data_IF_445931188144
#
_entry.id   IF_445931188144
#
_cell.length_a   1.000
_cell.length_b   1.000
_cell.length_c   1.000
_cell.angle_alpha   90.00
_cell.angle_beta   90.00
_cell.angle_gamma   90.00
#
_symmetry.space_group_name_H-M   'P 1'
#
loop_
_entity.id
_entity.type
_entity.pdbx_description
1 polymer ?
#
# COMPACT_ATOMS: atom_id res chain seq x y z
N UNK A 1 -0.10 -0.70 -5.15
CA UNK A 1 0.73 -0.53 -3.51
C UNK A 1 0.45 -1.83 -2.96
N UNK A 2 0.89 -1.89 -1.81
CA UNK A 2 0.90 -2.96 -1.11
C UNK A 2 -0.46 -3.01 -0.33
N UNK A 3 -0.51 -4.14 0.46
CA UNK A 3 -1.92 -4.43 1.51
C UNK A 3 -2.62 -3.67 2.07
N UNK A 4 -3.48 -3.57 2.00
CA UNK A 4 -4.24 -2.51 3.02
C UNK A 4 -4.75 -1.23 2.30
N UNK A 5 -5.53 -0.24 3.09
CA UNK A 5 -6.27 1.00 2.58
C UNK A 5 -5.24 1.79 3.85
N UNK A 6 -4.27 2.71 3.58
CA UNK A 6 -3.23 3.50 3.92
C UNK A 6 -4.11 4.66 5.15
N UNK A 7 -4.80 5.06 4.50
CA UNK A 7 -5.86 6.15 5.75
C UNK A 7 -6.42 5.57 6.06
N UNK A 8 -7.42 4.24 6.66
CA UNK A 8 -7.46 3.32 8.09
C UNK A 8 -6.64 3.86 9.06
N UNK A 9 -5.21 3.74 8.38
CA UNK A 9 -3.81 3.51 9.66
C UNK A 9 -3.55 4.80 9.98
N UNK A 10 -4.01 5.90 9.80
CA UNK A 10 -3.71 6.66 8.97
C UNK A 10 -1.85 7.82 10.11
N UNK A 11 -1.94 7.72 11.56
CA UNK A 11 -0.86 7.97 12.25
C UNK A 11 0.27 7.32 11.75
N UNK A 12 0.13 5.92 11.82
CA UNK A 12 1.09 5.32 11.58
C UNK A 12 1.99 5.53 10.39
N UNK A 13 0.82 6.12 9.07
CA UNK A 13 1.20 5.79 8.00
C UNK A 13 1.84 7.22 7.69
N UNK A 14 1.42 8.28 8.38
CA UNK A 14 1.88 9.73 8.80
C UNK A 14 3.56 9.43 9.38
N UNK A 15 3.43 8.66 10.23
CA UNK A 15 4.65 8.39 10.88
C UNK A 15 5.72 7.64 10.01
N UNK A 16 5.39 7.01 9.29
CA UNK A 16 6.14 6.13 8.31
C UNK A 16 6.70 7.47 7.32
N UNK A 17 5.90 7.82 6.95
CA UNK A 17 6.12 9.08 5.80
C UNK A 17 6.89 10.20 6.69
N UNK A 18 7.17 10.64 7.39
CA UNK A 18 7.76 11.29 8.36
C UNK A 18 9.77 10.04 8.20
N UNK A 19 9.64 8.91 8.81
CA UNK A 19 10.90 8.29 8.77
C UNK A 19 11.05 8.34 7.61
N UNK A 20 10.80 7.92 6.33
CA UNK A 20 11.04 8.09 4.67
C UNK A 20 11.88 9.20 4.22
N UNK A 21 11.42 10.49 4.75
CA UNK A 21 11.73 11.82 4.97
C UNK A 21 12.78 12.46 5.53
N UNK A 22 12.76 12.32 6.72
CA UNK A 22 13.70 12.63 7.55
C UNK A 22 15.04 11.60 8.00
N UNK A 23 14.75 10.19 8.16
CA UNK A 23 15.92 9.46 7.90
C UNK A 23 16.25 8.59 6.91
N UNK A 24 15.46 8.16 6.13
CA UNK A 24 16.05 8.01 4.71
C UNK A 24 16.03 8.84 3.54
N UNK A 25 15.89 10.47 4.10
CA UNK A 25 16.47 11.05 3.02
C UNK A 25 15.50 11.19 1.71
N UNK A 26 14.32 10.44 1.51
CA UNK A 26 13.87 10.48 0.30
C UNK A 26 12.79 11.35 0.42
N UNK A 27 12.88 12.32 -0.87
CA UNK A 27 12.28 13.51 -1.08
C UNK A 27 10.60 12.95 -1.14
N UNK A 28 9.66 14.08 -0.79
CA UNK A 28 8.46 13.22 -0.31
C UNK A 28 7.91 13.22 -1.81
N UNK A 29 8.25 13.79 -2.97
CA UNK A 29 7.53 13.99 -4.26
C UNK A 29 8.08 12.58 -5.34
N UNK A 30 8.44 11.54 -4.20
CA UNK A 30 8.82 10.14 -4.94
C UNK A 30 8.57 9.19 -3.77
N UNK A 31 7.36 9.47 -2.92
CA UNK A 31 6.71 9.09 -2.04
C UNK A 31 5.17 9.49 -2.49
N UNK A 32 4.66 8.23 -3.04
CA UNK A 32 2.72 8.30 -3.47
C UNK A 32 1.85 7.55 -2.45
N UNK A 33 0.95 7.84 -1.70
CA UNK A 33 0.11 7.38 -0.87
C UNK A 33 -0.93 6.94 -1.91
N UNK A 34 -1.38 5.57 -1.90
CA UNK A 34 -2.70 5.60 -2.74
C UNK A 34 -3.82 5.14 -1.74
N UNK A 35 -4.68 5.48 -2.05
CA UNK A 35 -6.31 5.41 -1.19
C UNK A 35 -7.44 5.04 -2.19
N UNK A 36 -8.57 4.27 -1.55
CA UNK A 36 -9.44 4.21 -1.71
C UNK A 36 -10.71 5.49 -1.76
N UNK A 37 -9.93 5.80 -1.27
CA UNK A 37 -11.13 7.74 -0.62
C UNK A 37 -11.18 7.91 0.77
N UNK A 38 -10.47 7.83 1.56
CA UNK A 38 -10.85 7.71 2.48
C UNK A 38 -11.14 9.90 2.91
N UNK A 39 -12.47 10.61 2.69
CA UNK A 39 -12.28 11.74 2.15
C UNK A 39 -11.86 12.56 3.11
N UNK A 40 -12.05 12.58 4.23
CA UNK A 40 -11.90 13.55 5.72
C UNK A 40 -10.04 12.94 5.73
N UNK A 41 -9.43 12.02 5.58
CA UNK A 41 -7.98 12.02 5.45
C UNK A 41 -7.68 12.67 4.43
N UNK A 42 -7.94 12.50 2.96
CA UNK A 42 -7.32 12.55 2.02
C UNK A 42 -7.06 14.54 2.07
N UNK A 43 -8.25 14.77 3.20
CA UNK A 43 -8.01 16.47 3.35
C UNK A 43 -6.90 16.72 4.21
N UNK A 44 -6.75 15.67 5.51
CA UNK A 44 -5.95 15.84 6.54
C UNK A 44 -4.58 15.67 5.74
N UNK A 45 -4.21 14.78 4.82
CA UNK A 45 -2.93 14.64 4.50
C UNK A 45 -2.55 15.46 3.64
N UNK A 46 -3.23 15.92 3.41
CA UNK A 46 -2.92 17.39 2.09
C UNK A 46 -2.56 18.67 3.20
N UNK A 47 -2.80 19.08 4.34
CA UNK A 47 -2.39 19.39 5.35
C UNK A 47 -0.83 18.61 5.76
N UNK A 48 -1.05 17.82 6.35
CA UNK A 48 0.59 16.95 7.23
C UNK A 48 0.78 16.80 6.61
N UNK A 49 0.89 16.22 5.33
CA UNK A 49 2.31 16.17 4.60
C UNK A 49 2.00 16.79 2.61
N UNK A 50 1.65 17.76 2.61
CA UNK A 50 1.55 18.89 1.34
C UNK A 50 2.36 18.10 0.22
N UNK A 51 3.54 17.68 0.15
CA UNK A 51 4.73 17.20 -0.55
C UNK A 51 4.39 15.56 -1.03
N UNK A 52 3.60 14.98 -0.66
CA UNK A 52 3.65 13.50 -0.77
C UNK A 52 2.54 13.46 -2.08
N UNK A 53 2.74 12.88 -2.87
CA UNK A 53 1.84 12.21 -3.89
C UNK A 53 0.91 11.78 -3.54
N UNK A 54 -0.32 11.56 -4.06
CA UNK A 54 -1.55 11.32 -3.84
C UNK A 54 -2.04 10.13 -5.17
N UNK A 55 -2.27 8.91 -4.92
CA UNK A 55 -3.04 8.29 -6.04
C UNK A 55 -4.31 7.73 -5.56
N UNK A 56 -5.30 8.19 -6.55
CA UNK A 56 -6.86 7.41 -5.77
C UNK A 56 -6.88 6.37 -6.58
N UNK A 57 -7.22 5.38 -6.17
CA UNK A 57 -8.04 3.99 -6.79
C UNK A 57 -9.48 4.09 -6.70
N UNK A 58 -9.69 5.09 -7.91
CA UNK A 58 -10.95 4.99 -8.47
C UNK A 58 -11.61 4.04 -8.78
N UNK A 59 -11.03 3.44 -10.15
CA UNK A 59 -11.48 2.01 -10.35
C UNK A 59 -12.75 2.28 -11.28
N UNK A 60 -13.90 3.63 -11.56
CA UNK A 60 -14.97 3.23 -12.20
C UNK A 60 -15.36 4.82 -11.89
N UNK A 61 -16.27 5.34 -13.14
CA UNK A 61 -16.62 6.61 -13.32
C UNK A 61 -17.49 6.93 -12.33
N UNK A 62 -18.87 5.89 -11.77
CA UNK A 62 -20.02 6.13 -11.66
C UNK A 62 -19.83 5.58 -9.74
N UNK A 63 -21.21 6.28 -9.63
CA UNK A 63 -20.77 5.64 -8.13
C UNK A 63 -21.48 4.44 -7.84
N UNK A 64 -22.69 3.61 -8.61
CA UNK A 64 -23.18 2.54 -8.86
C UNK A 64 -22.08 1.46 -9.22
N UNK A 65 -21.07 1.64 -10.37
CA UNK A 65 -20.50 0.62 -10.96
C UNK A 65 -19.18 0.33 -9.90
N UNK A 66 -18.82 2.19 -9.03
CA UNK A 66 -17.84 1.91 -8.14
C UNK A 66 -18.39 1.10 -6.59
N UNK A 67 -19.60 0.99 -6.18
CA UNK A 67 -19.85 -0.05 -5.21
C UNK A 67 -19.63 -0.93 -5.94
N UNK A 68 -19.98 -1.49 -6.83
CA UNK A 68 -19.90 -3.48 -7.72
C UNK A 68 -18.43 -3.00 -7.46
N UNK A 69 -17.29 -2.47 -7.60
CA UNK A 69 -15.85 -2.80 -7.98
C UNK A 69 -14.86 -2.94 -6.27
N UNK A 70 -15.60 -2.03 -5.73
CA UNK A 70 -14.74 -1.29 -4.18
C UNK A 70 -16.07 -1.29 -3.70
N UNK A 71 -16.90 -2.27 -2.44
CA UNK A 71 -17.65 -2.21 -2.17
C UNK A 71 -17.60 -1.39 -0.39
N UNK A 72 -16.20 -0.65 -0.24
CA UNK A 72 -16.39 -0.24 0.68
C UNK A 72 -16.31 1.45 0.18
N UNK A 73 -16.78 1.81 -1.31
CA UNK A 73 -16.82 2.79 -1.70
C UNK A 73 -18.09 3.75 -1.18
N UNK A 74 -19.19 2.42 -1.05
CA UNK A 74 -20.38 3.08 -0.88
C UNK A 74 -20.50 3.96 0.64
N UNK A 75 -19.26 3.83 1.53
CA UNK A 75 -19.20 4.71 2.53
C UNK A 75 -18.59 6.29 2.29
N UNK A 76 -18.11 6.37 0.84
CA UNK A 76 -17.86 7.75 0.58
C UNK A 76 -17.86 7.97 -0.87
N UNK A 77 -19.16 8.59 -0.86
CA UNK A 77 -19.85 9.22 -1.94
C UNK A 77 -18.87 10.08 -3.42
N UNK A 78 -18.68 9.82 -4.79
CA UNK A 78 -17.68 9.95 -5.64
C UNK A 78 -17.94 11.51 -6.03
N UNK A 79 -19.12 11.81 -6.14
CA UNK A 79 -18.88 13.56 -5.80
C UNK A 79 -18.39 13.69 -4.56
N UNK A 80 -18.32 14.09 -3.94
CA UNK A 80 -17.75 14.49 -2.34
C UNK A 80 -16.38 13.67 -2.15
N UNK A 81 -16.07 12.40 -3.17
CA UNK A 81 -14.63 12.10 -3.24
C UNK A 81 -13.68 13.14 -3.93
N UNK A 82 -14.72 13.33 -5.22
CA UNK A 82 -13.72 14.16 -6.23
C UNK A 82 -13.71 15.34 -5.70
N UNK A 83 -15.08 15.98 -4.93
CA UNK A 83 -14.53 17.45 -4.58
C UNK A 83 -13.39 17.53 -3.07
N UNK A 84 -13.21 16.60 -2.67
CA UNK A 84 -11.34 16.20 -1.94
C UNK A 84 -10.43 16.04 -2.52
N UNK A 85 -10.54 15.67 -4.09
CA UNK A 85 -9.79 15.66 -5.28
C UNK A 85 -9.29 17.22 -5.49
N UNK A 86 -10.42 17.73 -5.45
CA UNK A 86 -10.20 19.10 -5.89
C UNK A 86 -9.52 20.25 -5.15
N UNK A 87 -9.96 19.86 -3.85
CA UNK A 87 -9.32 20.49 -2.89
C UNK A 87 -8.16 20.31 -2.63
N UNK A 88 -7.50 18.75 -3.12
CA UNK A 88 -6.13 18.54 -2.52
C UNK A 88 -5.69 19.29 -3.91
N UNK A 89 -6.22 18.91 -4.90
CA UNK A 89 -5.33 19.96 -6.19
C UNK A 89 -4.96 21.44 -6.07
N UNK A 90 -6.14 22.13 -5.02
CA UNK A 90 -5.78 23.20 -5.14
C UNK A 90 -4.81 23.84 -3.85
N UNK A 91 -4.27 22.91 -3.36
CA UNK A 91 -3.37 23.18 -2.01
C UNK A 91 -1.92 23.84 -2.53
N UNK A 92 -1.80 23.46 -4.05
CA UNK A 92 -0.51 24.00 -4.53
C UNK A 92 -0.51 23.95 -6.35
N UNK A 93 0.11 24.92 -6.73
CA UNK A 93 0.03 25.00 -8.18
C UNK A 93 0.65 24.09 -8.74
N UNK A 94 0.44 23.71 -10.23
CA UNK A 94 0.96 21.88 -9.93
C UNK A 94 1.27 20.72 -9.50
N UNK A 95 0.26 20.29 -8.33
CA UNK A 95 -0.35 19.39 -7.95
C UNK A 95 -0.91 18.44 -9.22
N UNK A 96 -0.69 17.22 -8.60
CA UNK A 96 -1.32 15.83 -9.76
C UNK A 96 -1.61 15.17 -9.17
N UNK A 97 -2.85 14.48 -9.21
CA UNK A 97 -3.47 13.17 -8.57
C UNK A 97 -2.98 12.32 -9.52
N UNK A 98 -2.56 10.78 -9.36
CA UNK A 98 -2.71 9.99 -10.32
C UNK A 98 -3.83 9.03 -9.94
N UNK A 99 -4.58 8.84 -11.00
CA UNK A 99 -5.86 8.63 -10.88
C UNK A 99 -5.76 7.04 -11.49
N UNK A 100 -5.90 5.75 -10.65
CA UNK A 100 -5.65 4.55 -10.38
C UNK A 100 -6.63 3.80 -11.45
N UNK A 101 -6.86 3.02 -12.31
CA UNK A 101 -8.24 2.07 -12.96
C UNK A 101 -7.89 1.18 -13.09
N UNK A 102 -8.15 0.12 -12.93
CA UNK A 102 -8.35 -1.43 -12.73
C UNK A 102 -8.87 -1.66 -13.66
N UNK A 103 -8.79 -1.82 -15.37
CA UNK A 103 -9.53 -2.68 -16.44
C UNK A 103 -10.27 -3.95 -16.66
N UNK A 104 -11.00 -3.84 -16.07
CA UNK A 104 -12.33 -5.81 -15.99
C UNK A 104 -12.84 -5.56 -17.23
N UNK A 105 -12.63 -6.82 -17.91
CA UNK A 105 -13.14 -7.18 -18.87
C UNK A 105 -14.68 -7.24 -19.41
N UNK A 106 -15.78 -6.78 -19.76
CA UNK A 106 -16.97 -6.36 -19.73
C UNK A 106 -17.73 -5.57 -18.62
N UNK A 107 -17.10 -4.96 -17.70
CA UNK A 107 -17.34 -4.56 -16.49
C UNK A 107 -17.05 -2.92 -16.73
N UNK A 108 -15.53 -2.62 -16.81
CA UNK A 108 -15.78 -1.10 -16.67
C UNK A 108 -15.28 -0.42 -18.13
N UNK A 109 -15.27 -1.42 -19.32
CA UNK A 109 -13.67 -0.94 -20.15
C UNK A 109 -14.43 -0.92 -21.39
N UNK A 110 -15.85 -0.54 -21.21
CA UNK A 110 -16.64 0.52 -22.20
C UNK A 110 -16.28 1.53 -23.06
N UNK A 111 -15.87 1.81 -23.97
CA UNK A 111 -16.38 2.89 -24.91
C UNK A 111 -16.90 4.35 -24.03
N UNK A 112 -18.02 3.93 -23.74
CA UNK A 112 -19.27 4.76 -22.88
C UNK A 112 -18.38 4.89 -21.53
N UNK A 113 -18.21 4.07 -20.70
CA UNK A 113 -17.66 4.52 -19.54
C UNK A 113 -16.28 5.18 -19.99
N UNK A 114 -15.85 5.20 -20.81
CA UNK A 114 -14.03 5.87 -21.01
C UNK A 114 -14.67 7.03 -21.67
N UNK A 115 -15.94 7.21 -22.22
CA UNK A 115 -16.29 9.33 -21.95
C UNK A 115 -17.49 9.62 -20.93
N UNK A 116 -17.50 8.74 -19.85
CA UNK A 116 -18.27 9.08 -18.82
C UNK A 116 -16.73 9.56 -17.54
N UNK A 117 -15.85 8.53 -17.78
CA UNK A 117 -14.32 9.16 -16.92
C UNK A 117 -13.88 10.49 -17.46
N UNK A 118 -13.92 10.04 -18.90
CA UNK A 118 -13.18 11.69 -19.28
C UNK A 118 -13.76 12.73 -18.97
N UNK A 119 -15.16 12.78 -19.01
CA UNK A 119 -15.87 13.95 -18.18
C UNK A 119 -15.82 13.92 -17.17
N UNK A 120 -16.00 13.32 -16.33
CA UNK A 120 -15.47 13.35 -14.42
C UNK A 120 -14.16 13.76 -15.00
N UNK A 121 -13.35 13.37 -15.41
CA UNK A 121 -11.95 14.05 -14.87
C UNK A 121 -11.38 15.44 -15.86
N UNK A 122 -12.23 15.42 -16.55
CA UNK A 122 -11.83 16.79 -17.53
C UNK A 122 -11.38 17.72 -16.56
N UNK A 123 -10.83 19.01 -17.11
CA UNK A 123 -10.48 19.92 -16.24
C UNK A 123 -9.80 19.18 -14.95
N UNK A 124 -9.15 18.33 -14.61
CA UNK A 124 -8.49 18.20 -13.26
C UNK A 124 -6.71 18.09 -13.90
N UNK A 125 -6.17 18.76 -13.10
CA UNK A 125 -4.59 18.11 -13.25
C UNK A 125 -4.59 16.57 -12.45
N UNK A 126 -5.17 15.43 -13.60
CA UNK A 126 -4.68 14.68 -13.24
C UNK A 126 -3.88 13.79 -14.08
N UNK A 127 -3.61 12.27 -13.55
CA UNK A 127 -2.61 11.46 -14.63
C UNK A 127 -3.48 10.14 -14.38
N UNK A 128 -4.07 9.81 -15.47
CA UNK A 128 -4.57 8.29 -15.56
C UNK A 128 -3.78 7.53 -15.59
N UNK A 129 -3.70 6.39 -14.79
CA UNK A 129 -3.35 5.08 -15.00
C UNK A 129 -4.11 3.69 -14.96
N UNK A 130 -3.86 3.31 -16.74
CA UNK A 130 -4.88 2.02 -16.77
C UNK A 130 -3.56 0.85 -16.26
N UNK A 131 -4.49 0.62 -15.45
CA UNK A 131 -3.86 -1.36 -14.92
C UNK A 131 -4.85 -2.62 -15.63
N UNK A 132 -4.50 -2.65 -16.74
CA UNK A 132 -5.17 -3.95 -17.27
C UNK A 132 -5.12 -5.05 -15.84
N UNK A 133 -6.25 -5.64 -15.60
CA UNK A 133 -6.32 -6.81 -14.48
C UNK A 133 -5.33 -8.00 -14.96
N UNK A 134 -4.87 -8.30 -14.04
CA UNK A 134 -4.00 -10.01 -13.69
C UNK A 134 -4.77 -10.80 -13.73
N UNK A 135 -5.42 -11.51 -15.10
CA UNK A 135 -5.90 -12.74 -14.74
C UNK A 135 -5.30 -13.64 -13.44
N UNK A 136 -5.65 -14.03 -12.73
CA UNK A 136 -5.16 -15.15 -11.87
C UNK A 136 -6.08 -16.97 -12.34
N UNK A 137 -5.32 -17.32 -12.47
CA UNK A 137 -5.86 -19.19 -12.33
C UNK A 137 -6.49 -19.62 -11.62
N UNK A 138 -7.03 -19.47 -10.42
CA UNK A 138 -7.76 -19.69 -9.27
C UNK A 138 -8.78 -18.56 -9.19
N UNK A 139 -10.41 -19.39 -10.03
CA UNK A 139 -11.52 -18.87 -9.39
C UNK A 139 -11.83 -17.15 -9.84
N UNK A 140 -11.14 -16.56 -10.77
CA UNK A 140 -11.28 -15.16 -11.24
C UNK A 140 -12.54 -14.57 -11.59
N UNK A 141 -13.53 -14.13 -11.04
CA UNK A 141 -14.86 -13.88 -11.22
C UNK A 141 -14.61 -12.71 -12.70
N UNK A 142 -13.01 -12.07 -12.42
CA UNK A 142 -12.72 -10.98 -13.72
C UNK A 142 -11.68 -11.66 -14.77
N UNK A 143 -12.03 -10.47 -15.52
CA UNK A 143 -10.96 -11.30 -16.52
C UNK A 143 -9.96 -9.50 -17.27
N UNK A 144 -8.59 -9.91 -17.48
CA UNK A 144 -8.28 -8.45 -18.58
C UNK A 144 -9.15 -8.36 -19.75
N UNK A 145 -9.41 -7.46 -20.08
CA UNK A 145 -9.75 -6.99 -21.39
C UNK A 145 -8.37 -7.33 -22.81
N UNK A 146 -9.37 -7.14 -23.38
CA UNK A 146 -8.31 -7.02 -24.87
C UNK A 146 -7.26 -6.06 -25.25
N UNK A 147 -6.32 -6.41 -25.51
CA UNK A 147 -4.69 -5.34 -25.87
C UNK A 147 -5.65 -4.18 -27.13
N UNK A 148 -7.16 -4.58 -27.70
CA UNK A 148 -7.67 -3.58 -28.44
C UNK A 148 -8.62 -2.84 -27.83
N UNK A 149 -9.09 -3.12 -26.79
CA UNK A 149 -10.39 -2.45 -25.86
C UNK A 149 -9.38 -1.57 -25.09
N UNK A 150 -8.52 -1.92 -24.48
CA UNK A 150 -7.35 -1.19 -23.42
C UNK A 150 -7.32 0.03 -24.46
N UNK A 151 -6.54 -0.01 -25.98
CA UNK A 151 -6.63 1.05 -26.86
C UNK A 151 -7.42 1.61 -27.22
N UNK A 152 -8.40 1.80 -27.16
CA UNK A 152 -9.65 2.14 -27.32
C UNK A 152 -10.14 3.14 -26.55
N UNK A 153 -10.01 2.44 -25.30
CA UNK A 153 -10.55 3.24 -24.01
C UNK A 153 -9.26 4.37 -23.87
N UNK A 154 -8.10 3.90 -23.96
CA UNK A 154 -7.02 4.92 -23.55
C UNK A 154 -6.69 6.14 -24.85
N UNK A 155 -7.62 5.77 -26.27
CA UNK A 155 -7.68 6.76 -27.29
C UNK A 155 -8.61 7.41 -26.56
N UNK A 156 -9.65 7.60 -26.50
CA UNK A 156 -11.02 8.07 -25.61
C UNK A 156 -10.71 9.23 -24.94
N UNK A 157 -10.18 8.74 -23.93
CA UNK A 157 -9.08 9.69 -22.89
C UNK A 157 -8.78 10.75 -22.85
N UNK A 158 -7.60 10.09 -24.10
CA UNK A 158 -6.43 11.30 -24.69
C UNK A 158 -7.26 12.41 -25.55
N UNK A 159 -7.91 11.52 -26.67
CA UNK A 159 -8.08 12.46 -28.13
C UNK A 159 -9.04 13.78 -27.54
N UNK A 160 -10.72 13.26 -27.23
CA UNK A 160 -11.71 14.12 -26.91
C UNK A 160 -11.48 15.10 -25.13
N UNK A 161 -10.58 14.39 -25.01
CA UNK A 161 -10.64 14.91 -23.55
C UNK A 161 -9.54 15.51 -23.06
N UNK A 162 -8.33 15.17 -23.42
CA UNK A 162 -6.75 15.87 -23.52
C UNK A 162 -6.33 15.35 -22.27
N UNK A 163 -6.59 14.08 -21.60
CA UNK A 163 -6.08 13.66 -20.66
C UNK A 163 -4.63 13.22 -20.60
N UNK A 164 -3.57 12.92 -19.49
CA UNK A 164 -3.00 11.89 -19.57
C UNK A 164 -3.10 10.74 -19.06
N UNK A 165 -2.87 9.90 -19.68
CA UNK A 165 -3.35 8.55 -19.54
C UNK A 165 -2.01 7.78 -20.24
N UNK A 166 -1.67 6.30 -18.91
CA UNK A 166 -0.84 5.50 -19.32
C UNK A 166 -1.60 4.27 -19.74
N UNK A 167 -1.10 3.16 -20.01
CA UNK A 167 -1.60 1.97 -20.09
C UNK A 167 0.07 1.44 -19.14
N UNK A 168 -0.23 0.56 -18.03
CA UNK A 168 0.43 0.24 -17.12
C UNK A 168 1.07 -1.40 -17.51
N UNK A 169 2.29 -1.46 -17.85
CA UNK A 169 2.76 -2.96 -18.25
C UNK A 169 2.69 -3.55 -17.03
N UNK A 170 2.45 -4.86 -17.12
CA UNK A 170 2.03 -5.81 -16.08
C UNK A 170 3.71 -6.55 -15.41
N UNK A 171 4.42 -6.22 -14.77
CA UNK A 171 5.59 -6.57 -14.39
C UNK A 171 5.42 -7.67 -13.24
N UNK A 172 6.23 -8.71 -12.69
CA UNK A 172 5.99 -9.65 -12.65
C UNK A 172 4.55 -10.63 -12.34
N UNK A 173 4.14 -11.13 -12.97
CA UNK A 173 3.17 -12.20 -13.11
C UNK A 173 3.56 -13.69 -13.03
N UNK A 174 4.94 -13.74 -13.22
CA UNK A 174 5.77 -14.98 -12.92
C UNK A 174 6.13 -15.29 -11.16
N UNK A 175 5.58 -14.46 -10.58
CA UNK A 175 6.13 -14.52 -8.98
C UNK A 175 4.79 -13.88 -8.56
N UNK A 176 4.18 -14.12 -8.77
CA UNK A 176 2.06 -13.34 -7.88
C UNK A 176 2.82 -12.28 -7.21
N UNK A 177 3.24 -11.04 -8.08
CA UNK A 177 4.06 -9.96 -7.42
C UNK A 177 3.26 -9.22 -7.80
N UNK A 178 2.41 -9.00 -8.64
CA UNK A 178 1.45 -8.23 -9.22
C UNK A 178 0.47 -7.24 -8.21
N UNK A 179 0.23 -6.06 -8.52
CA UNK A 179 -0.64 -5.27 -7.35
C UNK A 179 -2.15 -6.14 -7.65
N UNK A 180 -2.42 -6.80 -6.41
CA UNK A 180 -3.61 -7.61 -6.00
C UNK A 180 -3.91 -8.92 -5.50
N UNK A 181 -2.43 -9.43 -5.86
CA UNK A 181 -2.17 -10.38 -6.28
C UNK A 181 -1.15 -11.35 -4.77
N UNK A 182 -1.08 -10.19 -3.52
CA UNK A 182 0.02 -10.35 -2.05
C UNK A 182 -1.90 -11.12 -1.36
N UNK A 183 -2.21 -12.23 -2.25
CA UNK A 183 -2.99 -12.93 -1.37
C UNK A 183 -1.77 -13.77 -0.47
N UNK A 184 -2.18 -13.64 0.83
CA UNK A 184 -1.04 -14.19 1.81
C UNK A 184 -1.38 -15.74 1.56
N UNK A 185 -1.08 -16.79 0.91
CA UNK A 185 -1.21 -18.15 0.58
C UNK A 185 -1.36 -18.69 2.50
N UNK A 186 -2.33 -18.89 1.88
CA UNK A 186 -3.31 -19.84 3.25
C UNK A 186 -2.77 -21.16 3.88
N UNK A 187 -1.62 -20.69 4.75
CA UNK A 187 -1.08 -22.07 4.65
C UNK A 187 -1.97 -23.60 5.04
N UNK A 188 -1.54 -24.54 4.10
CA UNK A 188 -2.50 -25.69 4.46
C UNK A 188 -2.07 -26.36 5.76
N UNK A 189 -3.23 -26.49 5.94
CA UNK A 189 -3.10 -27.18 7.79
C UNK A 189 -2.21 -28.31 7.61
N UNK A 190 -0.81 -28.74 7.92
CA UNK A 190 -0.17 -29.52 7.80
C UNK A 190 1.33 -29.60 6.87
N UNK A 191 2.00 -29.84 8.04
CA UNK A 191 3.52 -30.30 7.88
C UNK A 191 4.80 -29.51 7.28
N UNK A 192 5.67 -29.67 8.44
CA UNK A 192 7.32 -28.78 8.34
C UNK A 192 7.34 -27.58 8.55
N UNK A 193 8.08 -27.81 9.91
CA UNK A 193 8.46 -26.22 10.38
C UNK A 193 9.75 -25.78 9.69
N UNK A 194 9.34 -24.75 9.17
CA UNK A 194 10.38 -23.42 8.64
C UNK A 194 10.63 -22.85 10.16
N UNK A 195 11.71 -22.64 10.59
CA UNK A 195 11.97 -21.61 11.73
C UNK A 195 12.34 -20.23 11.28
N UNK A 196 11.86 -19.09 11.54
CA UNK A 196 11.60 -18.08 11.53
C UNK A 196 13.05 -17.49 12.30
N UNK A 197 13.60 -16.53 11.52
CA UNK A 197 14.77 -16.30 12.52
C UNK A 197 14.61 -15.42 13.96
N UNK A 198 13.39 -15.36 14.14
CA UNK A 198 12.93 -15.01 15.72
C UNK A 198 12.74 -16.04 16.88
N UNK A 199 12.87 -17.08 16.42
CA UNK A 199 12.87 -18.34 17.45
C UNK A 199 14.08 -19.11 17.96
N UNK A 200 15.18 -17.68 17.72
CA UNK A 200 16.56 -18.03 18.21
C UNK A 200 17.05 -17.53 19.78
N UNK A 201 15.71 -16.97 20.50
CA UNK A 201 15.92 -16.64 21.74
C UNK A 201 16.18 -17.82 23.06
N UNK A 202 17.21 -17.66 23.56
CA UNK A 202 17.38 -18.22 24.93
C UNK A 202 16.89 -19.74 25.35
N UNK A 203 17.78 -20.62 24.52
CA UNK A 203 17.54 -22.15 25.53
C UNK A 203 17.23 -21.57 27.41
N UNK A 204 16.49 -21.98 27.73
CA UNK A 204 16.31 -22.60 28.90
C UNK A 204 16.23 -24.03 29.00
N UNK A 205 17.25 -24.94 29.44
CA UNK A 205 17.76 -26.06 29.35
C UNK A 205 16.01 -26.59 31.00
N UNK A 206 15.59 -27.51 30.12
CA UNK A 206 14.85 -28.41 31.25
C UNK A 206 15.45 -29.64 31.23
N UNK A 207 15.89 -30.25 32.05
CA UNK A 207 15.67 -32.06 32.27
C UNK A 207 14.79 -32.81 32.59
N UNK A 208 14.48 -34.02 32.02
CA UNK A 208 13.28 -34.41 32.00
C UNK A 208 12.36 -35.25 32.73
N UNK A 209 11.22 -34.68 32.88
CA UNK A 209 10.58 -35.69 34.16
C UNK A 209 10.03 -36.62 34.25
N UNK A 210 10.14 -37.77 35.54
CA UNK A 210 9.87 -39.19 35.83
C UNK A 210 8.64 -38.53 36.08
N UNK A 211 7.65 -39.83 35.44
CA UNK A 211 5.97 -40.28 35.69
C UNK A 211 6.30 -40.73 37.29
N UNK A 212 4.95 -39.93 37.74
CA UNK A 212 4.36 -40.67 38.87
C UNK A 212 3.18 -40.04 39.35
N UNK A 213 1.98 -41.28 39.19
CA UNK A 213 0.21 -41.11 39.86
C UNK A 213 0.73 -40.68 40.75
N UNK A 214 -0.70 -39.50 41.52
CA UNK A 214 -1.53 -40.34 42.57
C UNK A 214 -2.36 -39.06 43.30
N UNK A 215 -3.81 -39.03 43.52
CA UNK A 215 -4.65 -38.86 44.06
C UNK A 215 -4.87 -36.94 45.59
N UNK A 216 -6.00 -36.91 44.79
CA UNK A 216 -7.17 -36.19 45.73
C UNK A 216 -6.25 -34.76 46.82
N UNK A 217 -7.27 -34.45 46.72
CA UNK A 217 -7.95 -33.28 47.57
C UNK A 217 -7.54 -31.87 47.80
N UNK A 218 -8.22 -30.80 47.69
CA UNK A 218 -8.85 -29.59 48.79
C UNK A 218 -8.00 -28.70 48.50
N UNK A 219 -7.83 -27.61 48.61
CA UNK A 219 -8.82 -26.42 48.97
C UNK A 219 -8.07 -25.11 48.65
N UNK A 220 -8.94 -23.65 48.77
CA UNK A 220 -8.79 -22.61 47.94
C UNK A 220 -7.78 -21.73 48.59
N UNK A 221 -7.32 -20.95 47.49
CA UNK A 221 -7.28 -19.40 48.42
C UNK A 221 -6.71 -18.35 46.97
N UNK A 222 -7.80 -16.90 47.15
CA UNK A 222 -7.50 -16.45 46.09
C UNK A 222 -6.09 -15.40 46.30
N UNK A 223 -5.34 -15.20 45.24
CA UNK A 223 -4.50 -14.45 45.66
C UNK A 223 -4.42 -13.81 44.38
N UNK A 224 -4.14 -12.11 44.84
CA UNK A 224 -4.19 -11.12 43.72
C UNK A 224 -3.93 -11.19 42.20
N UNK A 225 -4.23 -10.57 41.40
CA UNK A 225 -4.11 -10.09 39.83
C UNK A 225 -3.83 -8.41 39.69
N UNK A 226 -2.30 -8.21 39.93
CA UNK A 226 -2.45 -7.42 39.29
C UNK A 226 -2.52 -6.74 37.90
N UNK A 227 -2.83 -5.82 37.64
CA UNK A 227 -3.45 -5.39 36.17
C UNK A 227 -2.34 -5.29 35.24
N UNK A 228 -2.37 -6.05 34.26
CA UNK A 228 -1.25 -6.44 33.05
C UNK A 228 -2.02 -4.33 32.16
N UNK A 229 -0.19 -3.64 32.53
CA UNK A 229 -0.37 -2.68 31.44
C UNK A 229 -0.72 -2.75 30.27
N UNK A 230 -1.90 -1.57 30.28
CA UNK A 230 -2.69 -2.07 28.81
C UNK A 230 -1.57 -1.08 27.95
N UNK A 231 -1.18 -1.95 27.15
CA UNK A 231 -0.19 -1.48 25.43
C UNK A 231 -1.24 -0.44 24.94
N UNK A 232 -1.59 0.57 24.97
CA UNK A 232 -1.66 1.93 24.06
C UNK A 232 -1.23 1.70 22.76
N UNK A 233 -1.49 2.22 21.57
CA UNK A 233 -0.84 2.30 20.17
C UNK A 233 -0.28 3.59 20.38
N UNK A 234 -0.87 4.41 21.01
CA UNK A 234 -0.30 5.74 21.04
C UNK A 234 1.77 5.93 21.98
N UNK A 235 1.14 5.09 22.43
CA UNK A 235 2.81 5.06 23.34
C UNK A 235 3.69 4.15 22.11
N UNK A 236 3.47 3.58 21.17
CA UNK A 236 4.34 3.15 20.51
C UNK A 236 4.50 4.36 19.58
N UNK A 237 3.57 4.91 18.97
CA UNK A 237 3.99 6.02 17.65
C UNK A 237 4.80 7.04 18.70
N UNK A 238 4.61 7.57 19.49
CA UNK A 238 5.56 8.39 20.68
C UNK A 238 6.50 8.32 20.65
N UNK A 239 6.62 6.53 21.42
CA UNK A 239 8.48 6.01 21.39
C UNK A 239 9.44 6.08 20.15
N UNK A 240 7.78 5.85 19.04
CA UNK A 240 9.03 5.42 17.40
C UNK A 240 9.30 7.35 17.01
N UNK A 241 8.67 7.96 17.72
CA UNK A 241 8.74 9.46 16.73
C UNK A 241 10.03 10.06 17.76
N UNK A 242 10.00 9.46 18.70
CA UNK A 242 11.01 10.06 19.97
C UNK A 242 12.42 9.55 19.41
N UNK A 243 12.57 8.46 19.44
CA UNK A 243 13.54 6.95 18.95
C UNK A 243 14.10 8.74 17.44
N UNK A 244 13.32 8.50 16.70
CA UNK A 244 13.95 8.93 15.19
C UNK A 244 14.14 10.24 15.19
N UNK A 245 13.78 11.52 16.21
CA UNK A 245 14.18 12.36 16.48
C UNK A 245 15.71 12.20 17.42
N UNK A 246 15.52 11.82 18.18
CA UNK A 246 16.97 11.24 19.22
C UNK A 246 18.12 10.78 18.20
N UNK A 247 17.70 9.88 17.17
CA UNK A 247 18.99 9.01 16.11
C UNK A 247 19.44 9.30 14.82
N UNK A 248 18.36 10.78 14.45
CA UNK A 248 18.35 11.43 13.33
C UNK A 248 19.66 11.16 12.27
N UNK A 249 20.73 11.91 13.20
CA UNK A 249 22.48 11.67 12.77
C UNK A 249 22.56 10.46 12.76
N UNK A 250 22.57 9.46 13.36
CA UNK A 250 23.24 7.74 14.00
C UNK A 250 22.78 7.00 12.47
N UNK A 251 21.04 7.12 12.48
CA UNK A 251 21.00 6.43 11.39
C UNK A 251 21.22 7.54 10.01
N UNK A 252 21.27 8.72 9.46
CA UNK A 252 21.23 8.96 8.38
C UNK A 252 22.87 8.74 8.02
N UNK A 253 23.84 8.60 9.35
CA UNK A 253 25.43 8.19 8.96
C UNK A 253 25.56 6.64 8.62
N UNK A 254 24.89 5.56 8.81
CA UNK A 254 24.83 4.30 8.89
C UNK A 254 24.14 4.05 7.54
N UNK A 255 23.12 4.78 7.06
CA UNK A 255 22.34 5.18 5.68
C UNK A 255 23.01 5.65 4.39
N UNK A 256 23.96 6.40 4.73
CA UNK A 256 25.35 6.69 3.59
C UNK A 256 25.85 5.49 3.32
N UNK A 257 26.66 5.31 4.93
CA UNK A 257 27.48 3.76 4.58
C UNK A 257 26.89 2.54 3.59
N UNK A 258 25.96 2.34 3.95
CA UNK A 258 24.93 1.26 3.29
C UNK A 258 24.67 1.64 1.83
N UNK A 259 24.44 3.15 1.35
CA UNK A 259 24.38 3.32 -0.01
C UNK A 259 25.77 3.86 -0.98
N UNK A 260 26.56 3.75 -0.49
CA UNK A 260 28.32 3.87 -0.74
C UNK A 260 28.53 2.41 -1.02
N UNK A 261 28.28 1.36 -0.31
CA UNK A 261 28.39 0.08 -0.16
C UNK A 261 27.33 -0.15 -1.70
N UNK A 262 26.06 0.14 -1.47
CA UNK A 262 25.38 -0.37 -2.96
C UNK A 262 25.87 -0.08 -4.39
N UNK A 263 26.24 1.39 -4.02
CA UNK A 263 27.06 1.83 -5.48
C UNK A 263 28.03 1.42 -5.91
N UNK A 264 29.26 1.23 -4.88
CA UNK A 264 30.51 0.18 -4.86
C UNK A 264 30.36 -1.43 -5.95
N UNK A 265 29.38 -1.92 -4.53
CA UNK A 265 29.20 -2.81 -5.32
C UNK A 265 28.39 -3.14 -7.10
N UNK A 266 27.96 -1.88 -7.39
CA UNK A 266 27.25 -1.70 -8.48
C UNK A 266 28.25 -1.44 -9.59
N UNK A 267 29.42 -0.65 -8.80
CA UNK A 267 30.47 -0.17 -10.45
C UNK A 267 31.23 -1.30 -10.24
N UNK A 268 31.68 -2.72 -8.88
CA UNK A 268 32.48 -3.43 -9.48
C UNK A 268 31.52 -4.52 -10.18
N UNK A 269 30.67 -4.72 -10.39
CA UNK A 269 30.05 -5.39 -11.64
C UNK A 269 29.88 -4.72 -12.51
N UNK A 270 29.81 -3.86 -12.94
CA UNK A 270 29.39 -2.84 -14.32
C UNK A 270 31.18 -3.36 -15.11
N UNK A 271 32.07 -3.18 -14.25
CA UNK A 271 33.49 -3.36 -14.41
C UNK A 271 33.89 -4.57 -14.90
N UNK A 272 32.84 -5.39 -14.00
CA UNK A 272 33.22 -7.10 -14.64
C UNK A 272 32.29 -7.47 -16.09
N UNK A 273 31.36 -6.60 -16.51
CA UNK A 273 30.92 -6.75 -17.94
C UNK A 273 31.39 -5.85 -19.28
N UNK A 274 32.41 -5.15 -18.99
CA UNK A 274 33.06 -4.81 -19.69
C UNK A 274 34.62 -5.57 -20.63
N UNK A 275 35.22 -6.56 -19.43
CA UNK A 275 36.28 -7.61 -19.95
C UNK A 275 35.12 -8.90 -20.20
N UNK A 276 34.35 -9.18 -21.38
CA UNK A 276 34.19 -9.93 -21.99
C UNK A 276 34.00 -10.27 -23.54
#
# INVERSE_FOLDING_TARGET
MGMGEPLNNYDAVLAAIRAMTKVFGLAPKYITLSTVGVIHRIRQLSKDAPLVRLALSLHAPTQEMRSEIVPTSTAYPLDKLMAAIDDHLAMKEGKLVMVEYCMLAGVNDSIETAHILGKLLQNRSVHVNLIPYNTTDVGAQFQSPSPEDIRAFHAVLREPYNLKATIRENHGTDIDGACGQLALKSKPDGSASQRDIEDLGSRRTKSPRKNKKSSSNSDSESADVSPAATFTVDSWITRANEFIDEHQQAIGVALLGASIAVLAIGFARRGRAHVN
#
